data_IF_092161888560
#
_entry.id   IF_092161888560
#
_cell.length_a   1.000
_cell.length_b   1.000
_cell.length_c   1.000
_cell.angle_alpha   90.00
_cell.angle_beta   90.00
_cell.angle_gamma   90.00
#
_symmetry.space_group_name_H-M   'P 1'
#
loop_
_entity.id
_entity.type
_entity.pdbx_description
1 polymer ?
#
# COMPACT_ATOMS: atom_id res chain seq x y z
N UNK A 1 -6.16 -13.20 -13.33
CA UNK A 1 -7.10 -13.98 -11.86
C UNK A 1 -8.16 -12.89 -11.76
N UNK A 2 -8.39 -11.73 -11.98
CA UNK A 2 -9.67 -10.72 -11.35
C UNK A 2 -10.20 -11.21 -12.66
N UNK A 3 -9.59 -10.74 -14.24
CA UNK A 3 -10.81 -11.15 -15.07
C UNK A 3 -10.91 -12.49 -15.11
N UNK A 4 -10.02 -13.00 -14.91
CA UNK A 4 -10.39 -14.45 -15.48
C UNK A 4 -11.96 -14.77 -14.12
N UNK A 5 -11.76 -14.26 -13.13
CA UNK A 5 -13.10 -14.68 -12.38
C UNK A 5 -14.20 -13.91 -12.75
N UNK A 6 -14.11 -12.43 -12.85
CA UNK A 6 -14.97 -11.70 -12.88
C UNK A 6 -15.93 -11.73 -15.19
N UNK A 7 -14.89 -11.58 -15.74
CA UNK A 7 -15.02 -11.58 -17.10
C UNK A 7 -15.37 -10.53 -17.39
N UNK A 8 -16.06 -9.47 -16.94
CA UNK A 8 -16.35 -8.70 -17.12
C UNK A 8 -15.76 -6.85 -16.58
N UNK A 9 -15.18 -5.89 -17.71
CA UNK A 9 -14.18 -4.81 -17.67
C UNK A 9 -14.92 -3.71 -16.52
N UNK A 10 -16.99 -3.63 -16.74
CA UNK A 10 -16.97 -2.16 -15.96
C UNK A 10 -17.50 -2.74 -14.91
N UNK A 11 -17.53 -4.31 -14.12
CA UNK A 11 -17.35 -4.57 -12.57
C UNK A 11 -16.15 -3.99 -12.31
N UNK A 12 -15.11 -4.67 -12.94
CA UNK A 12 -13.53 -4.68 -12.59
C UNK A 12 -13.64 -3.35 -12.32
N UNK A 13 -13.91 -2.19 -13.06
CA UNK A 13 -13.44 -0.86 -13.07
C UNK A 13 -14.42 0.12 -11.60
N UNK A 14 -15.35 -0.49 -11.64
CA UNK A 14 -16.37 -0.55 -10.18
C UNK A 14 -15.87 -0.49 -8.98
N UNK A 15 -15.08 -2.06 -8.76
CA UNK A 15 -14.37 -2.69 -7.80
C UNK A 15 -13.11 -2.10 -7.59
N UNK A 16 -12.42 -1.36 -8.60
CA UNK A 16 -11.19 -0.62 -8.30
C UNK A 16 -11.15 0.62 -7.78
N UNK A 17 -12.70 1.48 -8.67
CA UNK A 17 -12.73 2.71 -7.71
C UNK A 17 -13.53 2.83 -6.45
N UNK A 18 -14.26 1.79 -6.35
CA UNK A 18 -14.59 1.52 -4.71
C UNK A 18 -13.38 1.06 -3.74
N UNK A 19 -12.51 0.24 -4.24
CA UNK A 19 -11.42 0.55 -3.46
C UNK A 19 -10.63 1.69 -3.18
N UNK A 20 -10.53 2.23 -4.73
CA UNK A 20 -10.02 3.57 -4.22
C UNK A 20 -10.30 4.59 -3.15
N UNK A 21 -11.86 4.83 -2.98
CA UNK A 21 -12.83 5.81 -2.37
C UNK A 21 -12.10 4.88 -0.53
N UNK A 22 -12.02 3.50 -0.82
CA UNK A 22 -11.90 3.23 0.62
C UNK A 22 -10.53 3.21 0.67
N UNK A 23 -9.71 3.10 0.38
CA UNK A 23 -7.96 3.51 0.62
C UNK A 23 -7.48 4.93 0.74
N UNK A 24 -8.56 6.13 0.03
CA UNK A 24 -8.63 7.36 0.54
C UNK A 24 -9.08 7.34 1.82
N UNK A 25 -10.38 7.06 2.18
CA UNK A 25 -10.86 7.27 3.49
C UNK A 25 -10.09 6.59 4.21
N UNK A 26 -9.37 5.43 4.44
CA UNK A 26 -8.10 4.59 5.30
C UNK A 26 -6.94 5.52 5.36
N UNK A 27 -6.55 6.62 4.65
CA UNK A 27 -5.72 7.48 4.47
C UNK A 27 -5.78 8.67 5.36
N UNK A 28 -7.23 9.40 5.37
CA UNK A 28 -7.16 9.85 6.52
C UNK A 28 -7.87 9.70 7.86
N UNK A 29 -8.31 8.57 7.89
CA UNK A 29 -8.56 7.70 8.87
C UNK A 29 -7.80 7.48 10.03
N UNK A 30 -6.02 6.71 9.32
CA UNK A 30 -4.78 6.45 10.20
C UNK A 30 -4.67 7.48 10.85
N UNK A 31 -4.16 8.65 10.67
CA UNK A 31 -3.89 9.92 10.94
C UNK A 31 -4.41 10.46 12.23
N UNK A 32 -5.58 9.92 12.42
CA UNK A 32 -6.62 10.02 13.23
C UNK A 32 -6.35 8.82 14.45
N UNK A 33 -6.49 7.78 14.13
CA UNK A 33 -6.22 6.28 14.33
C UNK A 33 -5.14 6.09 15.45
N UNK A 34 -4.12 7.32 14.78
CA UNK A 34 -2.91 6.96 15.73
C UNK A 34 -2.68 7.70 17.01
N UNK A 35 -3.51 8.09 16.84
CA UNK A 35 -3.44 9.13 18.52
C UNK A 35 -3.72 8.33 19.43
N UNK A 36 -4.95 7.27 19.02
CA UNK A 36 -5.38 6.14 20.13
C UNK A 36 -4.75 5.04 20.12
N UNK A 37 -4.55 4.72 19.18
CA UNK A 37 -3.29 3.15 18.84
C UNK A 37 -2.02 3.34 18.48
N UNK A 38 -1.38 3.07 19.51
CA UNK A 38 -0.07 3.18 19.33
C UNK A 38 0.45 3.03 17.52
N UNK A 39 1.31 3.57 16.96
CA UNK A 39 1.97 3.76 15.64
C UNK A 39 2.26 1.81 15.84
N UNK A 40 2.88 1.59 16.50
CA UNK A 40 3.27 0.11 16.40
C UNK A 40 2.27 -1.05 15.85
N UNK A 41 1.32 -0.63 16.96
CA UNK A 41 0.14 -1.74 16.83
C UNK A 41 -0.34 -0.86 15.02
N UNK A 42 -0.48 -0.13 14.98
CA UNK A 42 -0.69 0.30 13.57
C UNK A 42 -0.20 -0.62 12.34
N UNK A 43 0.91 -0.55 12.20
CA UNK A 43 2.13 -1.02 11.86
C UNK A 43 1.55 -2.74 11.38
N UNK A 44 1.72 -3.16 12.95
CA UNK A 44 0.94 -4.44 13.07
C UNK A 44 -0.37 -5.33 12.22
N UNK A 45 -1.08 -3.94 12.87
CA UNK A 45 -1.99 -4.39 12.03
C UNK A 45 -2.08 -4.38 10.43
N UNK A 46 -1.41 -3.45 9.84
CA UNK A 46 -1.41 -2.87 8.08
C UNK A 46 -0.86 -4.63 8.19
N UNK A 47 0.61 -5.06 8.46
CA UNK A 47 1.45 -6.09 8.37
C UNK A 47 0.28 -7.45 8.61
N UNK A 48 -0.75 -7.62 9.60
CA UNK A 48 -1.64 -8.85 9.10
C UNK A 48 -2.20 -8.81 8.13
N UNK A 49 -3.31 -7.52 8.17
CA UNK A 49 -3.91 -7.19 6.84
C UNK A 49 -3.49 -7.92 5.69
N UNK A 50 -2.02 -7.57 5.08
CA UNK A 50 -1.70 -8.73 4.02
C UNK A 50 -1.34 -9.56 4.41
N UNK A 51 -1.10 -10.19 5.42
CA UNK A 51 -0.94 -11.62 5.67
C UNK A 51 -2.58 -12.08 5.37
N UNK A 52 -3.73 -11.46 5.98
CA UNK A 52 -5.16 -12.10 6.03
C UNK A 52 -5.48 -11.82 4.42
N UNK A 53 -4.84 -11.13 3.53
CA UNK A 53 -5.61 -10.87 2.17
C UNK A 53 -4.96 -11.67 1.16
N UNK A 54 -3.74 -12.05 1.19
CA UNK A 54 -2.95 -12.69 0.60
C UNK A 54 -3.32 -14.25 0.97
N UNK A 55 -4.05 -14.70 1.98
CA UNK A 55 -3.92 -15.92 2.35
C UNK A 55 -5.74 -16.11 1.79
N UNK A 56 -6.59 -15.32 1.49
CA UNK A 56 -7.97 -15.30 0.82
C UNK A 56 -7.95 -14.99 -0.10
N UNK A 57 -6.79 -14.88 -0.46
CA UNK A 57 -6.66 -15.12 -2.50
C UNK A 57 -6.31 -16.44 -2.30
N UNK A 58 -5.96 -17.59 -1.97
CA UNK A 58 -5.55 -18.75 -1.91
C UNK A 58 -6.59 -19.46 -2.40
N UNK A 59 -7.70 -19.29 -1.82
CA UNK A 59 -8.72 -19.71 -1.90
C UNK A 59 -9.80 -20.14 -3.24
N UNK A 60 -9.35 -18.50 -4.16
CA UNK A 60 -9.74 -19.14 -5.21
C UNK A 60 -10.88 -18.76 -5.72
N UNK A 61 -11.80 -18.10 -4.92
CA UNK A 61 -13.33 -17.75 -5.15
C UNK A 61 -13.46 -16.48 -5.56
N UNK A 62 -14.12 -16.15 -6.63
CA UNK A 62 -14.13 -14.39 -6.91
C UNK A 62 -14.63 -13.59 -5.92
N UNK A 63 -15.22 -13.88 -4.82
CA UNK A 63 -15.75 -13.25 -3.80
C UNK A 63 -14.29 -12.64 -2.76
N UNK A 64 -13.67 -13.63 -2.72
CA UNK A 64 -12.18 -14.01 -2.02
C UNK A 64 -11.52 -12.86 -2.50
N UNK A 65 -10.96 -13.18 -3.72
CA UNK A 65 -10.39 -12.73 -4.04
C UNK A 65 -10.23 -10.83 -4.28
N UNK A 66 -11.91 -10.35 -4.43
CA UNK A 66 -11.92 -9.03 -4.34
C UNK A 66 -11.74 -8.79 -2.97
N UNK A 67 -12.32 -9.36 -1.63
CA UNK A 67 -12.30 -9.12 -0.39
C UNK A 67 -10.32 -9.08 -0.35
N UNK A 68 -9.56 -9.96 -0.36
CA UNK A 68 -8.31 -9.95 -0.93
C UNK A 68 -7.55 -8.40 -1.04
N UNK A 69 -7.78 -7.88 -2.18
CA UNK A 69 -7.94 -6.94 -2.80
C UNK A 69 -8.42 -5.66 -2.16
N UNK A 70 -8.76 -5.81 -1.38
CA UNK A 70 -9.70 -4.60 -0.89
C UNK A 70 -8.54 -4.60 0.75
N UNK A 71 -8.45 -5.69 1.20
CA UNK A 71 -7.78 -5.97 2.43
C UNK A 71 -6.22 -5.40 1.87
N UNK A 72 -5.93 -6.17 0.92
CA UNK A 72 -4.10 -5.36 0.76
C UNK A 72 -4.35 -4.51 0.38
N UNK A 73 -5.15 -3.34 -0.33
CA UNK A 73 -5.42 -2.39 -0.20
C UNK A 73 -5.37 -1.23 1.20
N UNK A 74 -6.21 -1.64 1.97
CA UNK A 74 -5.88 -0.70 3.29
C UNK A 74 -4.68 -1.24 4.00
N UNK A 75 -4.44 -2.38 4.29
CA UNK A 75 -3.28 -2.77 4.47
C UNK A 75 -1.61 -1.86 3.78
N UNK A 76 -1.77 -1.68 2.88
CA UNK A 76 -0.89 -0.98 1.97
C UNK A 76 -0.76 0.51 1.76
N UNK A 77 -2.07 1.38 2.58
CA UNK A 77 -2.17 2.46 2.84
C UNK A 77 -1.68 2.63 4.45
N UNK A 78 -1.87 1.27 5.58
CA UNK A 78 -1.88 1.65 7.09
C UNK A 78 -0.01 1.54 6.89
N UNK A 79 0.73 0.59 6.27
CA UNK A 79 1.96 0.67 6.50
C UNK A 79 2.32 1.76 6.05
N UNK A 80 2.30 2.35 4.87
CA UNK A 80 2.83 2.94 3.81
C UNK A 80 2.77 4.74 4.83
N UNK A 81 1.74 5.09 5.66
CA UNK A 81 1.44 6.02 6.36
C UNK A 81 2.24 6.12 7.47
N UNK A 82 2.29 4.78 8.24
CA UNK A 82 2.61 4.13 9.31
C UNK A 82 4.72 4.33 9.04
N UNK A 83 4.88 4.10 8.25
CA UNK A 83 6.35 3.43 7.47
C UNK A 83 6.73 5.43 7.47
N UNK A 84 6.14 5.78 6.71
CA UNK A 84 6.04 7.41 6.35
C UNK A 84 6.51 8.10 7.82
N UNK A 85 5.54 7.90 8.69
CA UNK A 85 5.83 8.56 9.99
C UNK A 85 7.12 8.09 10.53
N UNK A 86 7.54 6.65 10.72
CA UNK A 86 8.82 6.38 11.20
C UNK A 86 9.97 6.97 10.52
N UNK A 87 9.90 7.48 9.10
CA UNK A 87 11.14 7.81 8.50
C UNK A 87 11.49 8.88 9.22
N UNK A 88 10.32 9.62 9.08
CA UNK A 88 10.42 11.43 9.55
C UNK A 88 10.86 11.39 11.26
N UNK A 89 10.50 10.72 12.34
CA UNK A 89 10.65 10.79 13.46
C UNK A 89 12.04 10.54 13.46
N UNK A 90 12.67 9.33 12.81
CA UNK A 90 13.76 8.67 13.33
C UNK A 90 14.99 9.02 12.20
N UNK A 91 14.52 9.64 11.06
CA UNK A 91 15.65 10.03 10.19
C UNK A 91 16.36 11.26 10.09
N UNK A 92 17.52 11.72 10.67
CA UNK A 92 17.78 13.25 10.42
C UNK A 92 17.34 13.75 9.17
N UNK A 93 16.83 15.17 9.03
CA UNK A 93 16.73 15.50 7.89
C UNK A 93 17.95 15.94 6.72
N UNK A 94 18.82 15.64 6.69
CA UNK A 94 20.16 15.71 6.09
C UNK A 94 20.29 14.53 5.27
N UNK A 95 19.52 13.19 6.06
CA UNK A 95 19.91 11.58 5.56
C UNK A 95 18.44 11.56 4.76
N UNK A 96 17.32 11.94 4.79
CA UNK A 96 16.00 11.68 4.35
C UNK A 96 15.99 11.44 2.62
N UNK A 97 16.70 12.50 2.21
CA UNK A 97 17.11 12.32 0.29
C UNK A 97 17.84 10.92 0.42
N UNK A 98 19.02 10.26 0.80
CA UNK A 98 19.71 9.37 0.50
C UNK A 98 18.64 7.91 0.84
N UNK A 99 17.88 7.80 2.03
CA UNK A 99 17.02 7.26 2.31
C UNK A 99 15.66 6.96 1.64
N UNK A 100 15.42 8.27 1.08
CA UNK A 100 14.09 7.80 0.14
C UNK A 100 14.99 7.27 -1.46
N UNK A 101 15.72 7.76 -1.52
CA UNK A 101 16.24 7.24 -2.87
C UNK A 101 16.51 5.76 -2.89
N UNK A 102 16.98 5.18 -1.88
CA UNK A 102 17.19 3.86 -1.78
C UNK A 102 15.73 3.47 -1.45
N UNK A 103 15.02 4.07 -1.17
CA UNK A 103 13.56 3.29 -1.21
C UNK A 103 12.90 3.35 -2.59
N UNK A 104 13.32 4.24 -3.44
CA UNK A 104 12.71 3.81 -4.47
C UNK A 104 13.40 2.90 -5.76
N UNK A 105 14.54 3.71 -5.16
CA UNK A 105 15.59 2.02 -5.60
C UNK A 105 14.73 0.99 -5.76
N UNK A 106 14.60 0.07 -4.08
CA UNK A 106 13.98 -1.09 -3.71
C UNK A 106 12.66 -1.24 -4.39
N UNK A 107 11.74 -0.25 -4.53
CA UNK A 107 10.41 -0.20 -5.07
C UNK A 107 10.64 -0.27 -6.77
N UNK A 108 11.33 0.73 -6.94
CA UNK A 108 11.54 -0.24 -8.85
C UNK A 108 11.75 -1.51 -9.15
N UNK A 109 12.71 -2.31 -8.21
CA UNK A 109 13.12 -3.40 -7.86
C UNK A 109 12.13 -4.23 -8.21
N UNK A 110 10.93 -3.53 -6.94
CA UNK A 110 10.06 -4.51 -7.07
C UNK A 110 9.18 -4.51 -8.18
N UNK A 111 8.94 -3.33 -8.48
CA UNK A 111 7.85 -2.82 -9.59
C UNK A 111 8.37 -3.55 -11.38
N UNK A 112 9.66 -4.03 -10.88
CA UNK A 112 10.50 -4.34 -12.57
C UNK A 112 10.40 -5.83 -12.35
N UNK A 113 10.47 -6.43 -11.55
CA UNK A 113 10.93 -8.04 -10.98
C UNK A 113 9.41 -8.66 -10.66
N UNK A 114 8.35 -7.89 -9.93
CA UNK A 114 7.32 -8.90 -9.59
C UNK A 114 6.42 -9.09 -10.20
N UNK A 115 6.33 -7.82 -11.30
CA UNK A 115 4.95 -8.77 -12.38
C UNK A 115 5.50 -9.96 -13.25
N UNK A 116 6.75 -10.09 -13.59
CA UNK A 116 7.61 -11.13 -14.72
C UNK A 116 7.52 -12.40 -13.40
N UNK A 117 7.63 -12.16 -12.42
CA UNK A 117 7.66 -13.38 -11.18
C UNK A 117 6.58 -13.80 -11.12
N UNK A 118 5.47 -13.19 -11.07
CA UNK A 118 3.56 -12.91 -10.34
C UNK A 118 3.30 -13.66 -11.91
N UNK A 119 3.70 -13.71 -13.09
CA UNK A 119 3.14 -14.06 -14.06
C UNK A 119 3.91 -15.32 -14.06
N UNK A 120 4.83 -15.67 -14.35
CA UNK A 120 6.06 -16.96 -14.34
C UNK A 120 5.36 -18.21 -13.21
N UNK A 121 5.24 -17.03 -12.01
CA UNK A 121 4.43 -18.40 -10.73
C UNK A 121 3.37 -18.76 -11.10
N UNK A 122 2.18 -17.53 -11.39
CA UNK A 122 1.14 -18.31 -11.79
C UNK A 122 0.85 -19.44 -12.64
N UNK A 123 1.77 -19.25 -13.88
CA UNK A 123 1.78 -20.32 -14.76
C UNK A 123 2.51 -21.94 -14.49
N UNK A 124 2.97 -21.46 -13.08
CA UNK A 124 4.08 -22.95 -12.66
C UNK A 124 2.85 -23.83 -11.71
N UNK A 125 1.93 -22.53 -10.64
CA UNK A 125 0.93 -22.98 -10.06
C UNK A 125 0.55 -21.91 -9.60
N UNK A 126 -0.75 -21.58 -9.69
CA UNK A 126 -1.75 -20.60 -9.06
C UNK A 126 -1.96 -19.86 -8.05
N UNK A 127 -1.58 -20.74 -6.70
CA UNK A 127 -1.79 -20.43 -5.90
C UNK A 127 -0.18 -19.65 -5.32
N UNK A 128 0.89 -19.89 -5.91
CA UNK A 128 2.13 -19.81 -5.31
C UNK A 128 2.72 -17.91 -5.36
N UNK A 129 2.58 -17.19 -6.39
CA UNK A 129 2.20 -15.59 -6.14
C UNK A 129 1.83 -15.20 -5.00
N UNK A 130 0.38 -15.88 -4.21
CA UNK A 130 -0.44 -15.49 -2.98
C UNK A 130 0.41 -15.62 -1.90
N UNK A 131 0.88 -17.16 -1.84
CA UNK A 131 1.98 -17.62 -0.89
C UNK A 131 3.31 -16.75 -0.96
N UNK A 132 3.44 -16.85 -1.69
CA UNK A 132 5.17 -15.97 -1.99
C UNK A 132 4.43 -14.55 -0.83
N UNK A 133 3.77 -13.70 -1.14
CA UNK A 133 3.14 -12.50 -0.95
C UNK A 133 2.89 -12.74 0.70
N UNK A 134 2.39 -13.80 0.90
CA UNK A 134 1.82 -14.15 2.45
C UNK A 134 3.06 -14.08 3.35
N UNK A 135 3.78 -14.77 2.47
CA UNK A 135 5.48 -15.18 3.64
C UNK A 135 6.38 -13.67 3.66
N UNK A 136 6.27 -13.18 2.73
CA UNK A 136 6.92 -12.06 2.51
C UNK A 136 6.25 -10.84 3.61
N UNK A 137 5.04 -10.82 3.26
CA UNK A 137 3.87 -9.68 4.77
C UNK A 137 4.42 -11.03 6.06
N UNK A 138 4.72 -11.76 6.27
CA UNK A 138 5.66 -12.32 7.61
C UNK A 138 6.33 -12.08 8.02
N UNK A 139 7.54 -11.88 6.47
CA UNK A 139 8.51 -11.78 6.75
C UNK A 139 9.08 -10.07 7.40
N UNK A 140 8.26 -9.08 6.66
CA UNK A 140 7.86 -8.13 7.18
C UNK A 140 7.82 -7.45 8.29
N UNK A 141 6.55 -8.58 9.26
CA UNK A 141 6.15 -8.37 10.39
C UNK A 141 7.09 -8.90 11.55
N UNK A 142 7.46 -9.88 11.10
CA UNK A 142 8.72 -10.67 11.75
C UNK A 142 10.11 -9.44 11.68
N UNK A 143 10.68 -9.19 11.07
CA UNK A 143 11.81 -8.11 10.84
C UNK A 143 11.09 -6.70 11.75
N UNK A 144 9.88 -6.53 11.71
CA UNK A 144 9.45 -4.55 12.29
C UNK A 144 9.53 -5.41 13.68
N UNK A 145 8.93 -6.72 14.18
CA UNK A 145 8.84 -7.23 15.53
C UNK A 145 10.13 -7.18 15.92
N UNK A 146 11.27 -7.94 15.27
CA UNK A 146 12.60 -7.90 15.53
C UNK A 146 13.34 -6.55 16.16
N UNK A 147 13.32 -5.72 15.50
CA UNK A 147 14.01 -4.32 15.34
C UNK A 147 13.04 -3.73 16.29
N UNK A 148 12.46 -3.69 16.37
CA UNK A 148 11.18 -3.37 18.02
C UNK A 148 11.61 -3.98 19.27
N UNK A 149 12.31 -5.00 19.25
CA UNK A 149 12.59 -6.09 20.34
C UNK A 149 13.78 -5.54 20.91
N UNK A 150 14.64 -5.18 19.55
CA UNK A 150 16.17 -4.77 19.69
C UNK A 150 16.22 -3.23 20.23
N UNK A 151 15.40 -2.38 20.29
CA UNK A 151 15.61 -1.05 20.42
C UNK A 151 14.01 -0.74 21.15
N UNK A 152 13.67 -1.30 22.33
CA UNK A 152 12.79 -1.00 23.39
C UNK A 152 12.35 0.47 23.73
N UNK A 153 13.85 1.35 23.97
CA UNK A 153 13.97 2.70 24.26
C UNK A 153 13.25 3.60 23.14
N UNK A 154 13.60 3.42 21.60
CA UNK A 154 13.37 4.31 20.66
C UNK A 154 11.85 4.29 20.14
N UNK A 155 10.92 3.68 20.86
CA UNK A 155 9.47 2.92 20.67
C UNK A 155 8.57 3.83 21.89
N UNK A 156 8.87 4.93 22.28
CA UNK A 156 7.97 5.80 22.78
C UNK A 156 6.69 6.19 22.49
N UNK A 157 5.38 6.30 22.81
CA UNK A 157 4.54 7.21 22.34
C UNK A 157 5.01 8.32 21.71
N UNK A 158 4.70 9.19 20.42
CA UNK A 158 5.02 10.30 20.12
C UNK A 158 4.68 11.51 21.05
N UNK A 159 5.56 12.00 21.50
CA UNK A 159 5.25 13.16 21.85
C UNK A 159 4.74 14.44 21.33
N UNK A 160 4.75 14.31 20.01
CA UNK A 160 4.08 15.02 19.35
C UNK A 160 3.01 14.99 19.04
N UNK A 161 1.76 15.57 19.40
CA UNK A 161 0.04 14.96 18.70
C UNK A 161 0.44 15.11 17.09
N UNK A 162 -0.25 13.51 16.97
CA UNK A 162 -0.27 13.80 15.40
C UNK A 162 -1.16 14.95 14.70
N UNK A 163 -0.58 15.88 13.77
CA UNK A 163 -1.86 16.82 13.21
C UNK A 163 -2.93 16.45 12.50
N UNK A 164 -3.90 17.36 13.06
CA UNK A 164 -5.28 17.07 12.05
C UNK A 164 -4.82 17.27 10.98
N UNK A 165 -5.33 16.25 10.13
CA UNK A 165 -5.01 16.59 8.58
C UNK A 165 -5.73 17.67 7.82
N UNK A 166 -6.59 17.52 8.59
CA UNK A 166 -8.08 18.81 8.08
C UNK A 166 -7.73 19.95 8.28
N UNK A 167 -6.88 20.14 9.39
CA UNK A 167 -6.87 21.38 9.99
C UNK A 167 -5.70 21.84 9.19
N UNK A 168 -4.98 21.45 8.47
CA UNK A 168 -4.02 21.66 7.24
C UNK A 168 -4.76 22.17 6.01
N UNK A 169 -5.72 21.95 5.77
CA UNK A 169 -6.21 21.90 4.59
C UNK A 169 -6.33 23.44 4.21
N UNK A 170 -6.74 24.37 4.64
CA UNK A 170 -6.82 26.06 4.36
C UNK A 170 -5.37 26.29 4.38
N UNK A 171 -4.24 25.65 4.74
CA UNK A 171 -2.76 26.42 5.18
C UNK A 171 -2.52 25.83 3.25
N UNK A 172 -2.94 24.26 2.82
CA UNK A 172 -2.44 23.53 1.45
C UNK A 172 -3.23 24.85 0.78
N UNK A 173 -4.26 25.02 0.41
CA UNK A 173 -4.80 25.33 -0.40
C UNK A 173 -4.40 26.89 -0.67
N UNK A 174 -3.76 27.85 0.07
CA UNK A 174 -3.10 29.10 0.15
C UNK A 174 -2.07 29.30 -0.74
N UNK A 175 -1.16 27.89 -0.41
CA UNK A 175 -0.15 27.90 -1.14
C UNK A 175 -0.21 26.85 -2.83
N UNK A 176 0.24 27.96 -4.14
CA UNK A 176 -0.59 27.44 -5.20
C UNK A 176 0.83 26.49 -5.84
N UNK A 177 2.15 26.53 -5.15
CA UNK A 177 3.02 25.82 -5.48
C UNK A 177 2.86 24.33 -4.89
N UNK A 178 2.01 24.17 -3.94
CA UNK A 178 1.99 22.89 -3.42
C UNK A 178 0.55 22.31 -3.98
N UNK A 179 -0.48 23.27 -4.45
CA UNK A 179 -1.66 22.40 -5.41
C UNK A 179 -1.04 21.77 -6.58
N UNK A 180 -0.11 22.61 -7.52
CA UNK A 180 0.52 22.60 -8.57
C UNK A 180 0.96 20.96 -8.49
N UNK A 181 1.95 21.31 -7.41
CA UNK A 181 2.90 19.72 -7.46
C UNK A 181 1.72 18.51 -7.48
N UNK A 182 0.57 18.49 -6.43
CA UNK A 182 -0.71 18.14 -5.77
C UNK A 182 -1.17 17.34 -7.20
N UNK A 183 -1.28 18.64 -8.12
CA UNK A 183 -1.91 18.32 -9.02
C UNK A 183 -1.18 17.39 -10.07
N UNK A 184 0.31 17.87 -10.19
CA UNK A 184 1.07 16.48 -10.81
C UNK A 184 1.00 15.19 -10.39
N UNK A 185 1.04 14.83 -9.21
CA UNK A 185 1.09 13.86 -8.82
C UNK A 185 -0.42 12.74 -9.07
N UNK A 186 -1.43 13.69 -8.91
CA UNK A 186 -3.01 12.92 -9.51
C UNK A 186 -3.16 12.03 -10.91
N UNK A 187 -1.91 13.49 -11.48
CA UNK A 187 -2.26 13.64 -13.17
C UNK A 187 -1.33 11.78 -13.43
N UNK A 188 -0.63 12.29 -12.61
CA UNK A 188 0.97 10.75 -12.60
C UNK A 188 0.41 9.48 -12.04
N UNK A 189 -0.55 9.97 -11.18
CA UNK A 189 -1.23 8.44 -10.62
C UNK A 189 -2.68 7.69 -11.57
N UNK A 190 -3.31 8.91 -12.08
CA UNK A 190 -4.37 8.10 -12.81
C UNK A 190 -3.75 7.74 -14.31
N UNK A 191 -3.07 8.45 -14.62
CA UNK A 191 -2.07 7.39 -15.86
C UNK A 191 -1.65 6.06 -15.75
N UNK A 192 -1.08 5.98 -14.24
CA UNK A 192 -0.28 4.94 -13.95
C UNK A 192 -1.37 3.43 -13.83
N UNK A 193 -2.30 4.51 -13.34
CA UNK A 193 -3.62 3.29 -12.73
C UNK A 193 -4.63 3.23 -13.62
N UNK A 194 -4.56 3.75 -14.65
CA UNK A 194 -5.00 3.18 -16.09
C UNK A 194 -3.87 2.34 -16.85
N UNK A 195 -2.53 2.88 -16.96
CA UNK A 195 -1.91 1.72 -18.05
C UNK A 195 -1.79 0.20 -17.24
N UNK A 196 -1.52 0.28 -15.65
CA UNK A 196 -1.33 -1.16 -14.79
C UNK A 196 -2.83 -1.66 -14.81
N UNK A 197 -3.89 -1.11 -14.97
CA UNK A 197 -5.38 -2.08 -15.02
C UNK A 197 -5.82 -2.24 -16.65
N UNK A 198 -5.69 -1.24 -17.40
CA UNK A 198 -6.45 -1.57 -18.16
C UNK A 198 -5.75 -1.84 -19.42
N UNK A 199 -4.52 -1.93 -19.29
CA UNK A 199 -3.04 -2.34 -20.47
C UNK A 199 -3.05 -3.75 -20.55
N UNK A 200 -3.37 -4.92 -19.61
CA UNK A 200 -3.35 -6.19 -19.65
C UNK A 200 -4.53 -6.40 -20.25
N UNK A 201 -6.03 -6.25 -19.30
CA UNK A 201 -7.04 -6.52 -20.08
C UNK A 201 -6.96 -6.15 -21.51
N UNK A 202 -6.95 -4.67 -21.91
CA UNK A 202 -6.68 -4.92 -23.88
C UNK A 202 -6.15 -5.80 -24.41
N UNK A 203 -4.68 -5.94 -23.42
CA UNK A 203 -3.94 -6.96 -24.25
C UNK A 203 -4.17 -8.88 -24.24
N UNK A 204 -5.31 -8.79 -23.51
CA UNK A 204 -6.18 -10.20 -23.62
C UNK A 204 -6.88 -9.93 -24.47
N UNK A 205 -7.76 -9.15 -24.77
CA UNK A 205 -9.05 -8.95 -25.69
C UNK A 205 -8.35 -8.59 -26.92
N UNK A 206 -7.10 -8.31 -27.31
CA UNK A 206 -6.91 -8.08 -28.94
C UNK A 206 -5.58 -8.78 -29.24
N UNK A 207 -5.22 -9.53 -28.49
CA UNK A 207 -4.29 -10.38 -28.97
C UNK A 207 -3.14 -11.62 -28.10
#
# INVERSE_FOLDING_TARGET
AMYDALQDAAVISSIYFLIGVLSLITGLLVPFLIRFIPRRWMYSIGAFGFILGSSLAILGNPQMIVLSLVLNSMATVITFVCFNTYVLDYIARVELGKCETLRMFYSALGWTVGPVLGVLLWTWWEPAPFIISALAAVGMLGMFLYLRLGNGKLITLSKHQSPNPLGFLGRFFQQPRLIAGWLFAVIRSCGWGAYVVYLPIYAVENG
#
